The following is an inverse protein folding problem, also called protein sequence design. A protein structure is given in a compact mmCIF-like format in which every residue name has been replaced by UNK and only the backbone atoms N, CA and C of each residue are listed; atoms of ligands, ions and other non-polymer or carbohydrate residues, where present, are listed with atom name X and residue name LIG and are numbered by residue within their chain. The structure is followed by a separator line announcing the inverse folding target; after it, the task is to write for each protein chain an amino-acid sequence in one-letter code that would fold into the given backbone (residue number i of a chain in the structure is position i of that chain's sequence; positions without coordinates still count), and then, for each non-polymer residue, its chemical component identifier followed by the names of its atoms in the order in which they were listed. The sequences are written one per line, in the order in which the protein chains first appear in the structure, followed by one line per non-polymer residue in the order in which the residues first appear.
data_IF_036766589136
#
_entry.id   IF_036766589136
#
_cell.length_a   1.000
_cell.length_b   1.000
_cell.length_c   1.000
_cell.angle_alpha   90.00
_cell.angle_beta   90.00
_cell.angle_gamma   90.00
#
_symmetry.space_group_name_H-M   'P 1'
#
loop_
_entity.id
_entity.type
_entity.pdbx_description
1 polymer ?
#
# COMPACT_ATOMS: atom_id res chain seq x y z
N UNK A 1 -39.55 -48.82 55.23
CA UNK A 1 -38.56 -48.97 54.17
C UNK A 1 -39.33 -48.77 52.85
N UNK A 2 -39.99 -49.52 52.50
CA UNK A 2 -40.51 -48.48 50.74
C UNK A 2 -40.53 -47.28 50.56
N UNK A 3 -40.85 -46.70 51.56
CA UNK A 3 -40.75 -44.89 51.71
C UNK A 3 -39.35 -44.15 51.53
N UNK A 4 -38.50 -44.83 51.64
CA UNK A 4 -37.13 -44.16 51.84
C UNK A 4 -36.23 -44.83 51.21
N UNK A 5 -36.64 -46.14 50.23
CA UNK A 5 -36.32 -46.70 48.89
C UNK A 5 -36.37 -45.35 47.79
N UNK A 6 -37.71 -44.97 47.90
CA UNK A 6 -38.67 -44.48 46.88
C UNK A 6 -37.29 -42.66 47.25
N UNK A 7 -37.32 -42.30 47.91
CA UNK A 7 -36.81 -40.86 48.53
C UNK A 7 -35.39 -41.32 47.81
N UNK A 8 -34.69 -42.11 47.55
CA UNK A 8 -32.92 -42.27 47.42
C UNK A 8 -33.10 -42.25 46.00
N UNK A 9 -33.90 -42.97 45.72
CA UNK A 9 -34.05 -43.35 43.53
C UNK A 9 -34.33 -41.73 43.20
N UNK A 10 -35.24 -41.14 44.00
CA UNK A 10 -35.10 -39.56 43.25
C UNK A 10 -34.01 -38.72 43.03
N UNK A 11 -33.51 -39.06 44.81
CA UNK A 11 -32.25 -38.20 44.62
C UNK A 11 -30.77 -38.56 43.85
N UNK A 12 -30.92 -39.73 43.24
CA UNK A 12 -29.55 -40.49 42.38
C UNK A 12 -30.75 -40.22 40.50
N UNK A 13 -31.96 -40.24 40.39
CA UNK A 13 -32.18 -39.32 39.27
C UNK A 13 -31.88 -38.00 39.08
N UNK A 14 -31.55 -37.46 39.75
CA UNK A 14 -31.50 -35.79 40.33
C UNK A 14 -30.10 -35.32 39.47
N UNK A 15 -29.32 -36.11 40.17
CA UNK A 15 -27.77 -36.16 40.13
C UNK A 15 -27.04 -36.60 38.74
N UNK A 16 -27.87 -37.06 38.02
CA UNK A 16 -27.51 -37.84 36.84
C UNK A 16 -27.70 -36.36 35.54
N UNK A 17 -28.51 -35.80 35.99
CA UNK A 17 -28.81 -34.47 35.52
C UNK A 17 -28.00 -33.28 34.87
N UNK A 18 -27.11 -33.31 36.03
CA UNK A 18 -25.90 -32.02 36.34
C UNK A 18 -24.79 -32.50 35.37
N UNK A 19 -24.11 -33.82 35.42
CA UNK A 19 -23.23 -34.17 34.71
C UNK A 19 -23.37 -34.02 33.22
N UNK A 20 -24.27 -33.12 32.62
CA UNK A 20 -24.43 -32.95 31.01
C UNK A 20 -24.25 -31.82 30.58
N UNK A 21 -23.78 -30.62 31.39
CA UNK A 21 -23.02 -29.65 30.83
C UNK A 21 -21.50 -29.86 30.40
N UNK A 22 -21.48 -30.41 29.33
CA UNK A 22 -20.30 -30.18 28.30
C UNK A 22 -19.40 -29.01 28.78
N UNK A 23 -18.38 -29.09 28.90
CA UNK A 23 -17.34 -28.11 29.20
C UNK A 23 -17.06 -27.39 27.01
N UNK A 24 -18.46 -26.54 26.82
CA UNK A 24 -17.57 -26.14 25.63
C UNK A 24 -17.33 -24.76 26.59
N UNK A 25 -15.70 -24.77 26.45
CA UNK A 25 -14.87 -23.94 26.33
C UNK A 25 -15.13 -23.04 25.43
N UNK A 26 -16.11 -22.25 25.49
CA UNK A 26 -16.26 -20.94 24.40
C UNK A 26 -14.99 -20.17 24.49
N UNK A 27 -14.30 -20.75 23.70
CA UNK A 27 -13.00 -19.56 23.17
C UNK A 27 -13.40 -18.55 23.21
N UNK A 28 -12.97 -17.87 24.27
CA UNK A 28 -13.32 -16.00 24.43
C UNK A 28 -12.34 -15.31 22.85
N UNK A 29 -13.17 -15.33 22.29
CA UNK A 29 -12.72 -14.84 20.69
C UNK A 29 -12.06 -13.46 20.93
N UNK A 30 -10.63 -13.40 21.40
CA UNK A 30 -10.08 -12.07 21.60
C UNK A 30 -10.01 -11.04 20.77
N UNK A 31 -10.85 -10.12 21.55
CA UNK A 31 -10.77 -9.26 21.10
C UNK A 31 -9.52 -8.43 19.95
N UNK A 32 -9.44 -7.96 18.59
CA UNK A 32 -8.77 -7.65 17.91
C UNK A 32 -8.10 -6.31 18.48
N UNK A 33 -7.59 -5.65 17.94
CA UNK A 33 -6.48 -4.89 18.73
C UNK A 33 -6.67 -3.52 17.26
N UNK A 34 -6.88 -2.16 17.41
CA UNK A 34 -6.87 -1.37 16.55
C UNK A 34 -5.45 -1.55 15.81
N UNK A 35 -5.54 -1.19 14.26
CA UNK A 35 -4.58 -1.35 13.31
C UNK A 35 -4.87 0.12 12.70
N UNK A 36 -3.04 0.85 12.70
CA UNK A 36 -2.88 1.92 12.27
C UNK A 36 -2.43 2.16 10.98
N UNK A 37 -3.15 2.63 9.93
CA UNK A 37 -2.45 2.16 8.70
C UNK A 37 -2.08 4.04 8.00
N UNK A 38 -0.83 3.99 7.56
CA UNK A 38 -0.44 5.19 6.81
C UNK A 38 -0.62 5.01 4.89
N UNK A 39 -1.54 6.07 4.59
CA UNK A 39 -1.88 5.84 3.11
C UNK A 39 -1.57 7.35 2.11
N UNK A 40 -1.55 7.32 0.98
CA UNK A 40 -0.77 8.48 0.41
C UNK A 40 -1.98 8.25 -0.85
N UNK A 41 -2.49 9.64 -1.24
CA UNK A 41 -3.33 10.26 -2.24
C UNK A 41 -3.21 9.31 -4.34
N UNK A 42 -2.84 7.85 -3.90
CA UNK A 42 -2.51 6.91 -4.92
C UNK A 42 -3.62 5.92 -5.24
N UNK A 43 -3.68 5.29 -6.38
CA UNK A 43 -4.52 4.18 -6.31
C UNK A 43 -4.29 2.73 -5.30
N UNK A 44 -3.39 2.66 -4.70
CA UNK A 44 -2.42 1.79 -3.78
C UNK A 44 -3.47 1.41 -2.64
N UNK A 45 -3.81 2.97 -2.35
CA UNK A 45 -4.90 3.22 -1.12
C UNK A 45 -6.61 2.70 -1.53
N UNK A 46 -6.63 2.40 -2.33
CA UNK A 46 -8.27 2.47 -2.73
C UNK A 46 -8.94 1.12 -2.58
N UNK A 47 -8.21 0.04 -2.07
CA UNK A 47 -8.95 -1.42 -1.76
C UNK A 47 -8.93 -1.22 -0.28
N UNK A 48 -7.78 -0.48 0.46
CA UNK A 48 -7.57 -0.32 1.79
C UNK A 48 -9.39 0.82 2.32
N UNK A 49 -9.27 1.82 1.33
CA UNK A 49 -10.49 2.94 1.77
C UNK A 49 -11.95 2.06 1.23
N UNK A 50 -12.25 1.24 0.30
CA UNK A 50 -13.34 0.16 0.40
C UNK A 50 -13.65 -0.40 1.75
N UNK A 51 -12.40 -1.38 1.40
CA UNK A 51 -12.73 -1.97 2.92
C UNK A 51 -13.21 -1.40 3.80
N UNK A 52 -13.04 -0.33 4.51
CA UNK A 52 -13.39 0.81 5.60
C UNK A 52 -15.02 1.09 5.32
N UNK A 53 -15.00 1.86 4.09
CA UNK A 53 -16.26 2.27 3.75
C UNK A 53 -17.34 1.32 3.54
N UNK A 54 -17.27 0.15 3.05
CA UNK A 54 -18.35 -1.39 3.01
C UNK A 54 -18.36 -1.89 4.28
N UNK A 55 -17.47 -1.33 5.11
CA UNK A 55 -17.61 -2.32 6.47
C UNK A 55 -17.18 -3.21 6.67
N UNK A 56 -16.37 -4.00 6.11
CA UNK A 56 -15.42 -5.09 5.57
C UNK A 56 -14.22 -5.39 6.93
N UNK A 57 -13.88 -4.23 7.24
CA UNK A 57 -12.75 -4.31 8.56
C UNK A 57 -13.63 -4.45 9.76
N UNK A 58 -14.75 -3.99 9.97
CA UNK A 58 -15.80 -4.21 11.27
C UNK A 58 -16.46 -5.71 10.94
N UNK A 59 -16.87 -6.35 9.70
CA UNK A 59 -17.64 -8.03 10.04
C UNK A 59 -16.21 -8.89 10.01
N UNK A 60 -14.98 -8.30 9.79
CA UNK A 60 -14.17 -9.03 10.68
C UNK A 60 -13.67 -8.93 12.11
N UNK A 61 -14.44 -8.36 12.94
CA UNK A 61 -14.23 -7.46 13.96
C UNK A 61 -12.75 -6.51 14.55
N UNK A 62 -12.16 -5.95 13.07
CA UNK A 62 -10.96 -5.38 12.88
C UNK A 62 -11.18 -3.75 13.28
N UNK A 63 -10.70 -2.74 13.94
CA UNK A 63 -10.68 -1.26 13.40
C UNK A 63 -9.63 -1.27 12.93
N UNK A 64 -9.95 0.22 11.92
CA UNK A 64 -8.30 0.17 11.12
C UNK A 64 -8.87 1.74 11.18
N UNK A 65 -7.87 2.43 11.74
CA UNK A 65 -7.47 4.14 12.11
C UNK A 65 -6.46 4.03 10.30
N UNK A 66 -6.77 5.01 9.42
CA UNK A 66 -6.71 5.38 7.53
C UNK A 66 -5.90 6.86 8.23
N UNK A 67 -4.64 6.88 8.27
CA UNK A 67 -3.98 8.24 8.18
C UNK A 67 -3.76 8.97 6.93
N UNK A 68 -3.55 9.75 6.26
CA UNK A 68 -3.07 10.29 5.33
C UNK A 68 -2.38 11.00 5.22
N UNK A 69 -0.96 10.81 4.22
CA UNK A 69 -0.17 11.84 4.14
C UNK A 69 -0.01 12.15 2.70
N UNK A 70 1.22 13.54 2.43
CA UNK A 70 0.72 13.92 0.80
C UNK A 70 2.04 14.18 0.48
N UNK A 71 3.15 13.30 1.27
CA UNK A 71 4.35 12.74 0.99
C UNK A 71 4.87 11.46 1.54
N UNK A 72 5.89 10.84 1.13
CA UNK A 72 6.18 9.32 1.56
C UNK A 72 7.38 9.70 3.05
N UNK A 73 7.74 10.97 2.56
CA UNK A 73 8.86 11.64 3.94
C UNK A 73 7.97 12.05 5.25
N UNK A 74 7.09 12.35 5.08
CA UNK A 74 5.72 12.64 6.79
C UNK A 74 4.76 11.34 6.85
N UNK A 75 4.75 10.19 5.98
CA UNK A 75 4.10 8.45 5.88
C UNK A 75 5.37 8.13 6.84
N UNK A 76 6.87 8.14 6.27
CA UNK A 76 8.12 7.20 7.11
C UNK A 76 8.07 7.86 8.36
N UNK A 77 7.85 9.16 8.45
CA UNK A 77 8.41 10.10 9.90
C UNK A 77 7.35 9.42 10.44
N UNK A 78 6.11 9.55 10.39
CA UNK A 78 4.93 9.01 11.34
C UNK A 78 5.01 7.82 11.73
N UNK A 79 5.62 6.55 10.79
CA UNK A 79 5.25 4.86 11.50
C UNK A 79 7.03 5.24 12.22
N UNK A 80 7.70 5.79 11.60
CA UNK A 80 8.85 5.45 12.51
C UNK A 80 8.63 6.11 14.33
N UNK A 81 8.04 7.36 14.10
CA UNK A 81 7.74 8.01 15.80
C UNK A 81 6.21 7.26 16.21
N UNK A 82 6.01 5.48 15.67
CA UNK A 82 5.07 4.82 16.40
C UNK A 82 3.66 5.02 16.16
N UNK A 83 3.73 6.00 15.40
CA UNK A 83 2.06 6.63 14.78
C UNK A 83 1.60 5.86 13.71
N UNK A 84 2.16 4.86 13.63
CA UNK A 84 1.29 4.02 12.75
C UNK A 84 2.06 2.42 12.71
N UNK A 85 1.33 1.45 12.88
CA UNK A 85 1.64 -0.33 12.28
C UNK A 85 2.24 -0.30 11.45
N UNK A 86 1.63 -0.03 10.09
CA UNK A 86 1.86 0.00 8.83
C UNK A 86 1.89 0.84 7.79
N UNK A 87 2.08 0.62 7.06
CA UNK A 87 1.71 1.59 5.95
C UNK A 87 2.10 1.16 4.08
N UNK A 88 1.29 1.86 3.17
CA UNK A 88 1.42 1.38 1.73
C UNK A 88 2.90 2.28 1.48
N UNK A 89 3.59 1.90 0.95
CA UNK A 89 5.19 2.08 0.88
C UNK A 89 5.84 1.74 -0.86
N UNK A 90 6.64 1.42 -0.55
CA UNK A 90 7.92 0.70 -1.34
C UNK A 90 9.31 0.24 -0.92
N UNK A 91 9.30 -0.61 -1.60
CA UNK A 91 10.84 -1.35 -1.41
C UNK A 91 12.20 -0.58 -0.93
N UNK A 92 12.00 1.18 -1.47
CA UNK A 92 13.33 1.75 -0.93
C UNK A 92 13.10 2.28 0.42
N UNK A 93 11.86 2.76 0.76
CA UNK A 93 11.42 2.89 2.16
C UNK A 93 11.40 1.54 3.40
N UNK A 94 11.46 0.78 2.60
CA UNK A 94 11.78 -0.94 3.25
C UNK A 94 13.23 -1.00 3.97
N UNK A 95 14.54 -1.15 2.82
CA UNK A 95 15.40 -0.75 2.42
C UNK A 95 16.25 -0.09 3.46
N UNK A 96 15.46 1.43 3.53
CA UNK A 96 16.29 3.22 4.73
C UNK A 96 15.88 2.83 5.54
N UNK A 97 14.39 2.01 6.02
CA UNK A 97 13.83 1.67 7.55
C UNK A 97 15.28 0.76 8.29
N UNK A 98 15.29 -0.51 7.06
CA UNK A 98 16.04 -1.48 7.59
C UNK A 98 17.73 -0.73 7.80
N UNK A 99 18.49 -0.16 7.04
CA UNK A 99 19.91 0.31 7.52
C UNK A 99 19.34 1.20 8.40
N UNK A 100 18.65 1.43 8.99
CA UNK A 100 18.34 2.81 9.91
C UNK A 100 18.43 2.23 11.40
N UNK A 101 18.20 0.60 11.27
CA UNK A 101 17.87 0.19 12.32
C UNK A 101 16.09 -0.25 13.03
N UNK A 102 15.50 0.20 12.11
CA UNK A 102 13.93 0.45 12.22
C UNK A 102 13.26 -0.67 11.32
N UNK A 103 13.29 -1.81 11.93
CA UNK A 103 12.36 -2.84 11.79
C UNK A 103 11.07 -3.01 11.28
N UNK A 104 11.11 -2.82 9.61
CA UNK A 104 9.67 -3.09 9.43
C UNK A 104 9.54 -4.83 8.35
N UNK A 105 8.53 -4.91 8.26
CA UNK A 105 8.40 -6.32 7.36
C UNK A 105 7.48 -5.91 5.89
N UNK A 106 7.59 -6.13 5.03
CA UNK A 106 6.46 -6.16 3.45
C UNK A 106 5.85 -7.95 4.17
N UNK A 107 4.60 -7.14 3.84
CA UNK A 107 3.19 -8.42 4.26
C UNK A 107 2.48 -8.52 2.51
N UNK A 108 2.42 -7.84 1.50
CA UNK A 108 1.78 -7.74 0.36
C UNK A 108 3.10 -6.82 -0.69
N UNK A 109 2.68 -7.13 -1.73
CA UNK A 109 2.57 -6.37 -2.73
C UNK A 109 1.57 -5.29 -2.59
N UNK A 110 1.35 -3.90 -3.50
CA UNK A 110 0.30 -2.93 -4.37
C UNK A 110 -0.04 -2.92 -5.66
N UNK A 111 -0.95 -2.31 -5.79
CA UNK A 111 -1.45 -2.42 -7.69
C UNK A 111 -0.87 -0.61 -8.19
N UNK A 112 0.16 -0.51 -7.42
CA UNK A 112 0.23 1.22 -7.91
C UNK A 112 1.07 1.33 -9.63
N UNK A 113 0.98 2.22 -9.77
CA UNK A 113 1.26 2.54 -11.21
C UNK A 113 1.46 4.18 -11.48
N UNK A 114 2.96 4.26 -12.08
CA UNK A 114 3.73 5.56 -11.85
C UNK A 114 4.03 6.06 -13.37
N UNK A 115 3.60 7.41 -13.68
CA UNK A 115 3.84 7.75 -15.16
C UNK A 115 4.86 8.92 -15.33
N UNK A 116 5.65 8.80 -16.21
CA UNK A 116 6.62 9.98 -16.94
C UNK A 116 5.77 10.67 -17.48
N UNK A 117 5.58 12.16 -16.88
CA UNK A 117 4.48 13.08 -17.88
C UNK A 117 5.28 14.08 -18.46
N UNK A 118 5.07 14.63 -19.29
CA UNK A 118 5.54 15.53 -19.71
C UNK A 118 4.74 16.98 -19.84
N UNK A 119 5.28 18.52 -19.20
CA UNK A 119 4.69 19.43 -19.25
C UNK A 119 3.60 19.53 -20.71
N UNK A 120 2.73 21.02 -20.38
CA UNK A 120 1.85 21.04 -21.55
C UNK A 120 2.66 21.57 -22.71
N UNK A 121 3.37 22.53 -22.51
CA UNK A 121 4.58 22.97 -23.34
C UNK A 121 5.68 22.13 -23.85
N UNK A 122 5.62 21.35 -23.26
CA UNK A 122 7.11 20.16 -23.57
C UNK A 122 6.38 19.35 -24.49
N UNK A 123 7.36 19.39 -25.48
CA UNK A 123 7.36 18.50 -27.29
C UNK A 123 8.06 17.01 -26.70
N UNK A 124 8.13 16.52 -25.48
CA UNK A 124 8.51 15.56 -25.64
C UNK A 124 7.97 14.44 -25.48
N UNK A 125 7.67 13.58 -26.39
CA UNK A 125 7.34 11.79 -26.73
C UNK A 125 7.91 10.75 -26.21
N UNK A 126 9.08 11.15 -25.81
CA UNK A 126 9.64 9.90 -25.22
C UNK A 126 11.20 10.16 -23.97
N UNK A 127 11.68 9.44 -23.38
CA UNK A 127 12.37 9.54 -22.12
C UNK A 127 13.70 10.34 -22.60
N UNK A 128 14.40 10.10 -24.19
CA UNK A 128 15.50 10.97 -24.40
C UNK A 128 15.23 12.31 -24.46
N UNK A 129 13.47 12.91 -24.93
CA UNK A 129 13.62 14.43 -25.09
C UNK A 129 13.79 15.25 -23.79
N UNK A 130 13.54 14.20 -22.98
CA UNK A 130 14.39 14.90 -21.40
C UNK A 130 15.68 15.32 -20.82
N UNK A 131 16.79 14.79 -22.21
CA UNK A 131 18.11 15.01 -21.55
C UNK A 131 18.30 16.57 -21.36
N UNK A 132 18.43 16.69 -20.22
CA UNK A 132 19.11 18.33 -19.70
C UNK A 132 18.30 18.99 -19.28
N UNK A 133 16.76 18.43 -19.18
CA UNK A 133 15.35 19.34 -18.73
C UNK A 133 15.58 18.97 -16.89
N UNK A 134 14.74 19.81 -16.98
CA UNK A 134 14.07 19.34 -15.17
C UNK A 134 12.76 18.70 -15.00
N UNK A 135 13.13 17.33 -14.51
CA UNK A 135 11.93 16.62 -14.25
C UNK A 135 11.78 16.51 -12.60
N UNK A 136 10.37 16.51 -12.47
CA UNK A 136 10.22 16.59 -10.98
C UNK A 136 10.30 15.21 -10.48
N UNK A 137 11.23 15.16 -9.14
CA UNK A 137 11.15 13.24 -8.53
C UNK A 137 10.73 13.41 -6.71
N UNK A 138 10.30 12.68 -6.60
CA UNK A 138 10.31 12.63 -4.96
C UNK A 138 11.93 11.92 -4.68
N UNK A 139 12.59 11.99 -4.10
CA UNK A 139 14.00 11.73 -4.18
C UNK A 139 14.21 10.79 -3.30
N UNK A 140 14.79 9.52 -2.90
CA UNK A 140 14.82 8.39 -2.58
C UNK A 140 14.01 7.47 -1.92
N UNK A 141 12.42 7.33 -3.33
CA UNK A 141 11.53 6.87 -3.08
C UNK A 141 11.14 6.20 -4.22
N UNK A 142 9.64 5.42 -4.28
CA UNK A 142 9.44 5.12 -6.13
C UNK A 142 9.70 5.52 -7.13
N UNK A 143 9.49 6.79 -6.72
CA UNK A 143 9.20 8.20 -8.08
C UNK A 143 10.78 7.70 -8.59
N UNK A 144 11.66 8.29 -8.12
CA UNK A 144 13.06 8.07 -8.12
C UNK A 144 14.01 6.93 -8.95
N UNK A 145 13.09 6.04 -8.21
CA UNK A 145 13.54 4.99 -8.85
C UNK A 145 12.70 4.49 -10.55
N UNK A 146 11.66 4.57 -10.67
CA UNK A 146 10.98 4.59 -11.93
C UNK A 146 11.26 5.37 -12.53
N UNK A 147 11.83 6.68 -12.07
CA UNK A 147 12.44 7.34 -13.31
C UNK A 147 13.72 6.88 -13.65
N UNK A 148 14.66 6.36 -12.75
CA UNK A 148 16.00 6.34 -13.22
C UNK A 148 15.77 4.93 -14.07
N UNK A 149 14.67 3.74 -13.71
CA UNK A 149 14.46 2.72 -14.32
C UNK A 149 14.21 3.03 -15.66
N UNK A 150 13.16 4.15 -16.24
CA UNK A 150 12.99 4.58 -17.50
C UNK A 150 14.20 5.04 -17.61
N UNK A 151 14.64 6.25 -17.74
CA UNK A 151 15.88 6.69 -18.45
C UNK A 151 17.13 5.34 -19.17
N UNK A 152 17.56 4.91 -17.57
CA UNK A 152 18.76 3.34 -17.79
C UNK A 152 18.04 2.85 -18.90
N UNK A 153 16.53 2.29 -18.91
CA UNK A 153 15.75 1.81 -20.43
C UNK A 153 16.03 1.84 -21.23
N UNK A 154 16.08 3.29 -21.87
CA UNK A 154 16.41 4.15 -23.51
C UNK A 154 17.96 4.01 -23.33
N UNK A 155 18.72 4.09 -22.20
CA UNK A 155 20.42 3.48 -22.08
C UNK A 155 20.69 5.33 -22.13
N UNK A 156 19.78 5.78 -21.43
CA UNK A 156 20.23 7.41 -21.12
C UNK A 156 21.09 7.25 -20.20
N UNK A 157 22.44 8.21 -19.94
CA UNK A 157 23.39 8.00 -19.06
C UNK A 157 22.70 8.59 -17.51
N UNK A 158 23.14 8.26 -16.50
CA UNK A 158 22.93 8.56 -14.82
C UNK A 158 23.51 10.46 -15.38
N UNK A 159 22.22 10.81 -14.75
CA UNK A 159 22.64 12.84 -14.69
C UNK A 159 22.07 13.47 -16.25
N UNK A 160 21.19 12.54 -17.24
CA UNK A 160 21.20 12.89 -18.44
C UNK A 160 19.81 13.63 -18.09
N UNK A 161 19.19 13.70 -17.00
CA UNK A 161 17.81 14.42 -17.07
C UNK A 161 18.49 15.66 -15.28
N UNK A 162 17.89 16.50 -15.42
CA UNK A 162 18.22 17.84 -13.90
C UNK A 162 16.91 17.18 -13.22
N UNK A 163 16.90 16.02 -12.25
CA UNK A 163 16.03 15.69 -10.91
C UNK A 163 15.67 17.05 -10.24
N UNK A 164 14.33 17.89 -10.00
CA UNK A 164 13.73 18.54 -9.60
C UNK A 164 13.54 17.92 -8.17
N UNK A 165 13.45 17.98 -7.21
CA UNK A 165 13.30 17.10 -5.79
C UNK A 165 12.16 18.35 -5.65
N UNK A 166 10.95 17.11 -5.44
CA UNK A 166 9.38 17.58 -5.17
C UNK A 166 8.65 16.65 -4.62
N UNK A 167 8.59 16.99 -2.87
CA UNK A 167 8.08 15.41 -1.87
C UNK A 167 6.73 15.39 -2.34
N UNK A 168 6.25 16.29 -1.93
CA UNK A 168 4.33 16.63 -2.52
C UNK A 168 3.68 16.41 -3.24
N UNK A 169 3.46 14.90 -3.47
CA UNK A 169 2.67 14.94 -4.94
C UNK A 169 1.39 15.96 -5.19
N UNK A 170 0.29 16.51 -4.54
CA UNK A 170 -0.13 17.78 -5.23
C UNK A 170 0.93 19.51 -6.02
N UNK A 171 1.46 19.10 -4.91
CA UNK A 171 2.86 20.40 -5.44
C UNK A 171 3.39 19.67 -6.79
N UNK A 172 4.07 18.89 -6.87
CA UNK A 172 4.46 18.12 -7.98
C UNK A 172 3.40 18.21 -9.11
N UNK A 173 2.52 17.91 -9.39
CA UNK A 173 1.40 17.76 -10.30
C UNK A 173 1.13 19.36 -10.69
N UNK A 174 0.94 20.29 -9.43
CA UNK A 174 0.33 21.74 -9.69
C UNK A 174 1.41 22.14 -10.60
N UNK A 175 3.14 22.35 -10.08
CA UNK A 175 4.50 22.57 -10.94
C UNK A 175 4.45 22.31 -12.40
N UNK A 176 3.98 20.90 -12.41
CA UNK A 176 4.08 20.52 -13.92
C UNK A 176 2.43 21.11 -15.01
N UNK A 177 1.87 21.29 -14.03
CA UNK A 177 0.25 21.80 -15.07
C UNK A 177 0.97 23.45 -15.33
N UNK A 178 1.46 24.14 -14.20
CA UNK A 178 1.64 25.36 -14.63
C UNK A 178 3.07 25.76 -15.65
N UNK A 179 3.55 24.53 -16.32
CA UNK A 179 4.48 24.80 -17.13
C UNK A 179 6.02 25.23 -16.45
N UNK A 180 6.03 25.07 -15.07
CA UNK A 180 7.14 24.97 -14.84
C UNK A 180 8.02 24.16 -14.33
N UNK A 181 7.77 23.01 -15.45
CA UNK A 181 8.69 21.77 -14.94
C UNK A 181 8.40 21.10 -16.75
N UNK A 182 9.74 20.58 -16.77
CA UNK A 182 9.30 20.30 -18.19
C UNK A 182 8.72 18.66 -18.62
N UNK A 183 8.75 18.12 -17.46
CA UNK A 183 8.03 16.31 -16.93
C UNK A 183 8.22 16.04 -15.54
N UNK A 184 7.58 15.70 -14.73
CA UNK A 184 7.21 15.07 -13.98
C UNK A 184 7.18 13.34 -13.63
N UNK A 185 7.89 12.65 -12.82
CA UNK A 185 6.80 11.24 -12.33
C UNK A 185 5.84 11.61 -11.67
N UNK A 186 4.69 10.79 -11.66
CA UNK A 186 3.43 10.97 -10.95
C UNK A 186 2.88 9.38 -10.69
N UNK A 187 2.56 9.23 -9.24
CA UNK A 187 1.34 8.45 -8.98
C UNK A 187 0.02 8.46 -9.63
N UNK A 188 -0.40 7.48 -10.52
CA UNK A 188 -1.86 7.43 -10.52
C UNK A 188 -2.72 7.87 -8.74
N UNK A 189 -3.98 8.74 -9.29
CA UNK A 189 -4.52 9.26 -10.40
C UNK A 189 -4.34 10.45 -10.98
N UNK A 190 -2.79 11.14 -9.79
CA UNK A 190 -2.18 12.42 -11.02
C UNK A 190 -1.75 12.25 -11.85
N UNK A 191 -0.83 11.22 -12.59
CA UNK A 191 -0.62 11.24 -13.75
C UNK A 191 -1.89 11.43 -14.65
N UNK A 192 -2.98 10.47 -14.52
CA UNK A 192 -4.13 10.91 -15.97
C UNK A 192 -4.31 12.33 -15.31
N UNK A 193 -4.86 12.56 -14.29
CA UNK A 193 -4.97 13.68 -13.90
C UNK A 193 -4.23 15.25 -14.56
N UNK A 194 -2.94 14.95 -14.57
CA UNK A 194 -2.10 15.70 -15.67
C UNK A 194 -2.23 15.48 -16.87
N UNK A 195 -2.29 14.52 -17.71
CA UNK A 195 -2.87 14.33 -18.93
C UNK A 195 -4.29 14.80 -19.18
N UNK A 196 -5.60 14.66 -18.50
CA UNK A 196 -6.63 15.53 -18.65
C UNK A 196 -6.45 16.83 -18.78
N UNK A 197 -5.66 17.27 -18.02
CA UNK A 197 -4.79 18.78 -18.06
C UNK A 197 -4.34 19.23 -19.27
N UNK A 198 -4.19 18.26 -20.39
CA UNK A 198 -2.88 18.55 -21.32
C UNK A 198 -1.76 18.52 -21.45
N UNK A 199 -1.14 18.42 -20.01
CA UNK A 199 0.22 17.30 -20.03
C UNK A 199 0.16 16.39 -20.99
N UNK A 200 1.14 15.62 -21.02
CA UNK A 200 1.66 14.46 -22.76
C UNK A 200 2.17 13.32 -21.68
N UNK A 201 1.33 12.22 -21.95
CA UNK A 201 2.16 10.59 -21.23
C UNK A 201 3.20 10.58 -22.14
N UNK A 202 4.08 10.30 -21.83
CA UNK A 202 5.47 9.45 -22.57
C UNK A 202 5.69 8.06 -21.91
N UNK A 203 5.86 7.46 -20.43
CA UNK A 203 5.82 6.17 -20.56
C UNK A 203 5.59 5.95 -18.69
N UNK A 204 5.21 4.86 -18.36
CA UNK A 204 4.87 4.55 -16.80
C UNK A 204 5.88 3.15 -16.55
N UNK A 205 5.37 2.63 -15.24
CA UNK A 205 6.08 2.02 -14.33
C UNK A 205 5.51 0.51 -15.06
N UNK A 206 4.41 0.32 -15.35
CA UNK A 206 3.57 -1.27 -16.14
C UNK A 206 4.19 -1.35 -17.15
N UNK A 207 4.67 -0.41 -18.60
CA UNK A 207 5.33 -0.87 -19.73
C UNK A 207 6.57 -1.18 -19.54
N UNK A 208 7.05 -0.91 -17.89
CA UNK A 208 8.43 -1.10 -18.18
C UNK A 208 8.66 -2.34 -17.10
N UNK A 209 7.22 -3.02 -16.68
CA UNK A 209 6.85 -4.29 -15.77
C UNK A 209 7.48 -4.12 -14.22
N UNK A 210 7.57 -2.83 -13.60
CA UNK A 210 7.86 -2.76 -12.35
C UNK A 210 7.33 -2.16 -11.34
N UNK A 211 6.92 -3.16 -10.42
CA UNK A 211 6.15 -2.66 -9.14
C UNK A 211 6.73 -2.83 -7.67
N UNK A 212 7.89 -1.84 -7.42
CA UNK A 212 8.46 -2.14 -6.12
C UNK A 212 7.49 -1.44 -5.44
N UNK A 213 5.79 -1.18 -5.15
CA UNK A 213 4.80 -1.00 -4.15
C UNK A 213 4.50 -1.85 -3.38
N UNK A 214 4.63 -1.45 -2.04
CA UNK A 214 4.44 -2.79 -0.92
C UNK A 214 3.44 -1.98 -0.06
N UNK A 215 2.82 -3.35 0.84
CA UNK A 215 2.26 -2.93 2.05
C UNK A 215 2.80 -3.23 3.13
N UNK A 216 3.72 -2.45 3.96
CA UNK A 216 4.71 -2.69 5.03
C UNK A 216 3.66 -2.55 6.43
N UNK A 217 4.56 -3.12 7.71
CA UNK A 217 4.04 -3.75 8.94
C UNK A 217 5.49 -3.14 9.64
N UNK A 218 5.34 -2.80 10.58
CA UNK A 218 6.47 -2.54 11.69
C UNK A 218 6.82 -4.46 12.11
N UNK A 219 7.87 -4.60 12.26
CA UNK A 219 8.14 -6.30 12.66
C UNK A 219 7.26 -6.19 14.05
N UNK A 220 7.37 -5.40 15.05
CA UNK A 220 6.69 -5.42 16.54
C UNK A 220 5.33 -5.42 15.69
N UNK A 221 4.37 -5.41 15.30
CA UNK A 221 3.30 -5.20 14.52
C UNK A 221 3.15 -6.49 14.09
N UNK A 222 3.97 -7.27 13.05
CA UNK A 222 4.11 -8.43 12.52
C UNK A 222 3.90 -9.63 13.42
N UNK A 223 4.89 -9.61 14.89
CA UNK A 223 5.12 -10.38 15.71
C UNK A 223 3.50 -10.34 16.63
N UNK A 224 3.39 -9.42 17.12
CA UNK A 224 1.82 -9.50 18.20
C UNK A 224 1.00 -9.40 17.69
N UNK A 225 0.54 -8.85 16.42
CA UNK A 225 -0.80 -8.58 15.91
C UNK A 225 -1.02 -9.36 14.57
N UNK A 226 -0.85 -10.74 14.47
CA UNK A 226 -0.71 -11.37 13.46
C UNK A 226 -2.09 -11.67 13.10
N UNK A 227 -3.11 -11.66 14.18
CA UNK A 227 -4.50 -12.09 13.95
C UNK A 227 -5.00 -10.84 13.58
N UNK A 228 -4.98 -9.68 13.79
CA UNK A 228 -5.40 -8.37 12.87
C UNK A 228 -4.87 -8.85 12.22
N UNK A 229 -3.63 -8.73 11.54
CA UNK A 229 -2.67 -8.74 10.03
C UNK A 229 -3.59 -9.48 9.29
N UNK A 230 -3.95 -10.70 9.37
CA UNK A 230 -4.61 -11.89 8.73
C UNK A 230 -6.29 -11.20 8.51
N UNK A 231 -7.20 -10.41 9.62
CA UNK A 231 -8.68 -9.80 9.57
C UNK A 231 -8.19 -8.91 8.49
N UNK A 232 -6.99 -8.23 8.75
CA UNK A 232 -6.66 -6.87 6.95
C UNK A 232 -6.73 -7.51 6.15
N UNK A 233 -6.11 -8.47 5.78
CA UNK A 233 -5.91 -8.70 4.33
C UNK A 233 -7.43 -9.22 4.19
N UNK A 234 -7.99 -10.46 4.54
CA UNK A 234 -9.16 -11.00 4.67
C UNK A 234 -10.49 -9.46 3.86
N UNK A 235 -10.62 -8.87 4.96
CA UNK A 235 -10.99 -7.62 4.87
C UNK A 235 -10.62 -6.86 3.24
N UNK A 236 -9.08 -6.81 3.14
CA UNK A 236 -8.63 -6.14 1.39
C UNK A 236 -9.11 -6.90 1.00
N UNK A 237 -8.82 -8.34 0.50
CA UNK A 237 -9.17 -8.93 -0.10
C UNK A 237 -10.78 -8.84 -0.82
N UNK A 238 -11.74 -9.07 0.25
CA UNK A 238 -13.05 -8.81 0.01
C UNK A 238 -13.37 -7.55 -0.69
N UNK A 239 -12.50 -6.40 -0.33
CA UNK A 239 -12.56 -4.94 -0.98
C UNK A 239 -11.70 -4.91 -2.75
N UNK A 240 -11.08 -5.97 -3.24
CA UNK A 240 -10.32 -6.09 -4.34
C UNK A 240 -11.43 -6.52 -4.72
N UNK A 241 -12.26 -7.90 -4.56
CA UNK A 241 -13.35 -8.52 -5.24
C UNK A 241 -14.77 -7.61 -5.82
N UNK A 242 -14.32 -6.72 -4.47
CA UNK A 242 -15.60 -5.68 -4.76
C UNK A 242 -15.58 -4.72 -6.01
N UNK A 243 -14.44 -3.91 -6.17
CA UNK A 243 -13.59 -3.33 -6.89
C UNK A 243 -13.80 -3.92 -8.25
N UNK A 244 -13.15 -5.36 -8.55
CA UNK A 244 -13.20 -6.19 -9.99
C UNK A 244 -14.91 -6.60 -10.52
N UNK A 245 -15.70 -6.76 -9.55
CA UNK A 245 -16.93 -6.93 -10.07
C UNK A 245 -17.52 -5.73 -10.39
N UNK A 246 -17.56 -4.55 -9.95
CA UNK A 246 -18.92 -3.57 -9.77
C UNK A 246 -17.97 -2.65 -10.94
N UNK A 247 -18.72 -2.10 -11.78
CA UNK A 247 -18.79 -0.80 -12.25
C UNK A 247 -18.09 0.51 -11.55
N UNK A 248 -16.74 1.01 -12.28
CA UNK A 248 -16.44 2.00 -11.62
C UNK A 248 -17.35 3.22 -10.84
N UNK A 249 -18.10 3.39 -11.98
CA UNK A 249 -18.92 4.58 -11.66
C UNK A 249 -19.67 4.18 -10.39
N UNK A 250 -19.70 3.22 -10.23
CA UNK A 250 -20.42 2.95 -8.55
C UNK A 250 -19.95 3.37 -7.11
N UNK A 251 -18.76 3.30 -7.04
CA UNK A 251 -17.95 3.66 -5.80
C UNK A 251 -16.85 4.63 -6.55
N UNK A 252 -16.75 5.67 -7.38
CA UNK A 252 -15.94 6.29 -8.14
C UNK A 252 -15.80 7.39 -7.10
N UNK A 253 -16.94 8.03 -6.87
CA UNK A 253 -17.26 9.42 -6.09
C UNK A 253 -17.25 8.97 -4.51
N UNK A 254 -16.97 8.07 -3.83
CA UNK A 254 -16.73 7.65 -2.83
C UNK A 254 -15.30 7.41 -2.84
N UNK A 255 -14.70 6.87 -3.73
CA UNK A 255 -13.05 6.83 -3.47
C UNK A 255 -12.67 7.93 -3.37
N UNK A 256 -13.19 9.05 -4.56
CA UNK A 256 -12.58 10.37 -4.62
C UNK A 256 -12.78 11.60 -3.17
N UNK A 257 -13.73 11.32 -2.84
CA UNK A 257 -14.02 11.76 -0.86
C UNK A 257 -12.94 11.64 0.15
N UNK A 258 -12.83 10.17 -0.37
CA UNK A 258 -12.48 9.02 0.99
C UNK A 258 -11.03 9.48 0.36
N UNK A 259 -10.31 8.61 -0.67
CA UNK A 259 -8.95 9.17 -0.90
C UNK A 259 -8.19 10.19 -0.88
N UNK A 260 -9.04 11.51 -1.09
CA UNK A 260 -9.11 13.27 -1.29
C UNK A 260 -8.48 13.39 -2.91
N UNK A 261 -8.94 12.50 -3.56
CA UNK A 261 -8.36 12.29 -4.96
C UNK A 261 -9.33 13.85 -5.62
N UNK A 262 -8.45 14.78 -6.49
CA UNK A 262 -9.23 16.04 -6.95
C UNK A 262 -10.94 15.18 -7.81
N UNK A 263 -11.73 16.17 -8.08
CA UNK A 263 -13.21 15.12 -8.92
C UNK A 263 -12.61 15.32 -10.15
N UNK A 264 -11.56 15.95 -11.15
CA UNK A 264 -11.79 15.31 -11.96
C UNK A 264 -10.97 14.14 -12.74
N UNK A 265 -10.35 13.30 -11.26
CA UNK A 265 -10.39 11.69 -11.63
C UNK A 265 -11.63 10.95 -11.67
N UNK A 266 -12.82 11.51 -11.91
CA UNK A 266 -13.72 10.66 -11.92
C UNK A 266 -14.27 10.16 -13.34
N UNK A 267 -13.46 11.45 -14.31
CA UNK A 267 -13.30 10.87 -15.70
C UNK A 267 -12.46 10.79 -16.29
N UNK A 268 -10.92 11.15 -15.65
CA UNK A 268 -9.96 11.33 -16.01
C UNK A 268 -8.83 9.97 -15.49
N UNK A 269 -9.43 9.20 -14.55
CA UNK A 269 -8.72 7.68 -14.29
C UNK A 269 -9.40 6.88 -14.43
N UNK A 270 -9.07 5.89 -15.11
CA UNK A 270 -9.42 4.06 -14.60
C UNK A 270 -8.58 3.56 -14.36
N UNK A 271 -9.44 2.79 -12.86
CA UNK A 271 -8.73 1.95 -12.09
C UNK A 271 -8.08 0.75 -12.54
N UNK A 272 -6.98 0.32 -12.31
CA UNK A 272 -6.43 -0.95 -12.78
C UNK A 272 -7.45 -1.95 -12.38
N UNK A 273 -7.26 -3.37 -12.89
CA UNK A 273 -7.31 -4.38 -11.73
C UNK A 273 -6.52 -4.95 -10.78
N UNK A 274 -7.48 -4.69 -9.45
CA UNK A 274 -6.51 -5.07 -8.49
C UNK A 274 -6.56 -6.14 -8.60
N UNK A 275 -5.56 -6.81 -7.64
CA UNK A 275 -5.10 -8.27 -7.33
C UNK A 275 -4.96 -8.15 -5.87
N UNK A 276 -5.63 -9.11 -5.05
CA UNK A 276 -5.56 -10.21 -3.72
C UNK A 276 -4.27 -9.63 -3.18
N UNK A 277 -4.07 -9.82 -1.79
CA UNK A 277 -2.98 -9.56 -0.83
C UNK A 277 -2.15 -10.73 -1.28
N UNK A 278 -0.66 -11.07 -1.76
CA UNK A 278 0.52 -11.60 -2.11
C UNK A 278 1.81 -11.11 -2.22
N UNK A 279 2.54 -11.63 -2.00
CA UNK A 279 4.06 -11.10 -1.62
C UNK A 279 4.59 -10.78 -2.93
N UNK A 280 5.21 -9.86 -2.84
CA UNK A 280 6.19 -9.03 -4.05
C UNK A 280 7.29 -10.66 -4.36
N UNK A 281 7.19 -10.03 -6.17
CA UNK A 281 8.16 -11.00 -6.51
C UNK A 281 9.75 -11.10 -6.29
N UNK A 282 10.48 -11.75 -5.76
CA UNK A 282 11.33 -11.73 -5.54
C UNK A 282 12.59 -10.69 -6.30
N UNK A 283 12.19 -10.96 -8.26
CA UNK A 283 13.02 -10.48 -8.86
C UNK A 283 12.79 -8.61 -8.82
N UNK A 284 11.74 -8.43 -8.48
CA UNK A 284 11.34 -7.20 -8.13
C UNK A 284 11.70 -6.44 -6.87
N UNK A 285 12.04 -7.29 -5.61
CA UNK A 285 12.71 -6.79 -4.50
C UNK A 285 14.02 -6.46 -5.15
N UNK A 286 14.65 -7.55 -5.08
CA UNK A 286 16.43 -7.82 -5.68
C UNK A 286 16.83 -6.73 -6.57
N UNK A 287 15.98 -6.06 -7.83
CA UNK A 287 16.11 -5.19 -8.59
C UNK A 287 16.27 -4.13 -7.76
N UNK A 288 15.46 -3.52 -6.63
CA UNK A 288 14.98 -2.37 -6.12
C UNK A 288 16.21 -2.55 -5.44
N UNK A 289 17.01 -3.35 -4.43
CA UNK A 289 17.68 -3.56 -3.74
C UNK A 289 18.88 -3.02 -4.21
N UNK A 290 19.44 -3.66 -5.90
CA UNK A 290 20.54 -3.52 -6.58
C UNK A 290 20.60 -2.40 -6.93
N UNK A 291 19.52 -1.60 -7.28
CA UNK A 291 19.76 -0.39 -7.47
C UNK A 291 19.60 0.71 -6.34
N UNK A 292 19.35 0.40 -5.51
CA UNK A 292 19.71 1.11 -4.31
C UNK A 292 21.40 1.07 -3.85
N UNK A 293 21.96 -0.14 -3.74
CA UNK A 293 23.45 -0.02 -3.67
C UNK A 293 23.90 0.47 -4.70
N UNK A 294 23.70 0.34 -6.13
CA UNK A 294 24.61 0.92 -6.70
C UNK A 294 24.76 2.39 -6.77
N UNK A 295 23.78 3.04 -6.65
CA UNK A 295 23.50 4.20 -6.07
C UNK A 295 24.10 4.73 -4.97
N UNK A 296 25.25 3.84 -4.15
CA UNK A 296 25.56 3.84 -3.04
C UNK A 296 24.52 4.51 -1.59
N UNK A 297 23.36 4.18 -1.86
CA UNK A 297 21.63 4.59 -0.96
C UNK A 297 21.70 3.85 0.41
N UNK A 298 22.44 2.52 0.12
CA UNK A 298 22.51 1.48 1.26
C UNK A 298 23.74 0.83 0.84
N UNK A 299 24.47 0.56 2.29
CA UNK A 299 26.17 -0.70 2.41
C UNK A 299 25.11 -1.62 2.52
N UNK A 300 24.37 -2.15 3.11
CA UNK A 300 24.08 -3.75 3.70
C UNK A 300 23.30 -4.12 2.09
N UNK A 301 23.77 -5.76 2.47
CA UNK A 301 23.05 -6.18 1.44
C UNK A 301 21.35 -7.16 1.98
N UNK A 302 20.23 -7.16 1.91
CA UNK A 302 19.43 -7.91 2.07
C UNK A 302 18.83 -8.57 1.54
N UNK A 303 18.41 -9.92 2.03
CA UNK A 303 17.81 -11.14 1.58
C UNK A 303 16.48 -10.99 1.42
N UNK A 304 15.85 -11.56 0.60
CA UNK A 304 14.26 -11.73 0.41
C UNK A 304 13.88 -12.01 1.49
N UNK A 305 13.83 -12.78 2.21
CA UNK A 305 13.23 -13.47 3.62
C UNK A 305 13.73 -12.68 4.82
N UNK A 306 14.60 -11.78 4.88
CA UNK A 306 14.93 -11.05 5.46
C UNK A 306 13.67 -9.42 5.90
N UNK A 307 13.04 -9.17 4.98
CA UNK A 307 12.34 -8.08 4.21
C UNK A 307 10.82 -8.34 4.43
N UNK A 308 10.67 -9.60 4.09
CA UNK A 308 9.16 -10.32 3.36
C UNK A 308 9.20 -11.61 4.29
N UNK A 309 7.61 -11.38 4.46
CA UNK A 309 6.68 -11.93 6.00
C UNK A 309 5.36 -12.66 4.87
N UNK A 310 5.97 -13.97 5.16
CA UNK A 310 4.25 -14.54 5.22
C UNK A 310 3.86 -14.60 6.43
N UNK A 311 2.48 -14.10 6.41
CA UNK A 311 1.34 -14.12 7.40
C UNK A 311 0.83 -15.57 7.58
N UNK A 312 0.90 -16.37 6.68
CA UNK A 312 0.10 -17.40 6.74
C UNK A 312 0.96 -19.11 7.27
N UNK A 313 2.32 -18.45 6.96
CA UNK A 313 3.47 -19.71 8.22
C UNK A 313 3.81 -19.37 9.62
#
# INVERSE_FOLDING_TARGET
MKKYIMLIMTMILAMTLMAGCGNQQAQEKKELQDISVGVMPDIDSVPIIIAQEKGYFAEEGLKVDIQKFKSAMDRDAALQSGNLDGAISDMLAVAFAKAGGFDVKVTSFTDGTYKLIGGKDEKAEKPQDLAGKDVAVSKNTIIEYVTDRITASQNMPDGSINKVVIPQIPTRLEMLQSGKLAAATLPEPMGSIAIASGCHFITDSEAMGINPGVMMFTAKTVDNKKAELQAFYRAYNKAVQYLNEHPQDEYMDLVIEKSGFPAVAKTALKLPEYHESALPKEKDVTECLNWMQQKGLIKATYSYDELVVDLNK
#
